data_IF_132644620356
#
_entry.id   IF_132644620356
#
_cell.length_a   1.000
_cell.length_b   1.000
_cell.length_c   1.000
_cell.angle_alpha   90.00
_cell.angle_beta   90.00
_cell.angle_gamma   90.00
#
_symmetry.space_group_name_H-M   'P 1'
#
loop_
_entity.id
_entity.type
_entity.pdbx_description
1 polymer ?
#
# COMPACT_ATOMS: atom_id res chain seq x y z
N UNK A 1 3.59 10.80 -8.30
CA UNK A 1 2.75 11.01 -8.96
C UNK A 1 3.08 12.85 -9.58
N UNK A 2 3.06 12.99 -10.78
CA UNK A 2 2.85 14.48 -11.05
C UNK A 2 2.00 15.17 -10.67
N UNK A 3 1.62 16.62 -11.04
CA UNK A 3 0.74 17.01 -10.54
C UNK A 3 -0.45 17.17 -11.93
N UNK A 4 -0.40 17.28 -12.92
CA UNK A 4 -0.83 16.92 -14.01
C UNK A 4 -2.11 15.62 -13.78
N UNK A 5 -1.37 14.04 -13.34
CA UNK A 5 -1.65 12.94 -12.74
C UNK A 5 -2.56 13.18 -11.63
N UNK A 6 -2.37 13.69 -11.10
CA UNK A 6 -3.35 14.08 -9.80
C UNK A 6 -4.10 14.75 -10.20
N UNK A 7 -4.28 16.09 -10.57
CA UNK A 7 -5.34 16.74 -11.51
C UNK A 7 -6.17 15.68 -12.19
N UNK A 8 -6.02 14.92 -12.97
CA UNK A 8 -6.59 13.83 -13.33
C UNK A 8 -7.59 13.23 -13.21
N UNK A 9 -6.87 12.65 -12.06
CA UNK A 9 -7.35 11.18 -11.27
C UNK A 9 -8.55 12.13 -10.32
N UNK A 10 -8.47 13.15 -9.47
CA UNK A 10 -9.59 13.94 -9.11
C UNK A 10 -10.74 14.64 -9.87
N UNK A 11 -10.37 14.93 -11.51
CA UNK A 11 -10.97 15.59 -12.39
C UNK A 11 -11.18 17.11 -12.12
N UNK A 12 -10.26 17.71 -11.88
CA UNK A 12 -10.27 18.79 -11.58
C UNK A 12 -8.59 19.71 -12.39
N UNK A 13 -8.98 20.80 -12.23
CA UNK A 13 -7.61 22.21 -12.82
C UNK A 13 -7.01 21.76 -11.79
N UNK A 14 -5.32 21.83 -12.82
CA UNK A 14 -3.87 21.32 -12.53
C UNK A 14 -3.55 22.45 -11.73
N UNK A 15 -3.92 23.63 -12.16
CA UNK A 15 -3.91 24.42 -11.51
C UNK A 15 -4.13 24.75 -10.12
N UNK A 16 -4.97 23.86 -9.60
CA UNK A 16 -5.95 23.67 -8.25
C UNK A 16 -4.46 23.02 -7.43
N UNK A 17 -4.48 21.81 -8.26
CA UNK A 17 -3.01 21.17 -7.65
C UNK A 17 -1.84 21.98 -6.79
N UNK A 18 -1.48 23.01 -7.74
CA UNK A 18 -0.26 24.07 -7.82
C UNK A 18 -0.33 24.72 -6.70
N UNK A 19 -2.18 25.22 -6.59
CA UNK A 19 -2.26 25.95 -5.72
C UNK A 19 -2.61 25.25 -4.63
N UNK A 20 -2.89 24.13 -4.25
CA UNK A 20 -2.91 23.22 -3.36
C UNK A 20 -1.18 23.37 -2.49
N UNK A 21 -0.16 22.48 -3.32
CA UNK A 21 1.12 22.29 -2.97
C UNK A 21 1.89 23.86 -2.27
N UNK A 22 0.73 25.24 -3.23
CA UNK A 22 2.11 26.55 -2.10
C UNK A 22 1.49 26.50 -1.13
N UNK A 23 0.21 26.42 -1.24
CA UNK A 23 -0.67 27.70 -0.28
C UNK A 23 -1.57 26.42 1.03
N UNK A 24 -1.72 25.58 0.61
CA UNK A 24 -2.63 24.45 1.40
C UNK A 24 -1.89 22.91 1.46
N UNK A 25 -0.31 22.91 1.88
CA UNK A 25 0.65 21.93 2.31
C UNK A 25 -0.06 20.65 2.59
N UNK A 26 -0.75 20.86 3.61
CA UNK A 26 -1.25 19.78 4.72
C UNK A 26 -2.33 19.17 3.89
N UNK A 27 -3.23 19.67 3.35
CA UNK A 27 -4.42 19.65 2.85
C UNK A 27 -3.93 18.69 1.48
N UNK A 28 -2.86 19.13 0.53
CA UNK A 28 -2.07 18.64 -0.52
C UNK A 28 -1.32 17.21 0.09
N UNK A 29 -1.01 17.40 1.22
CA UNK A 29 -0.23 15.86 1.51
C UNK A 29 -1.26 14.81 1.73
N UNK A 30 -2.19 15.19 2.44
CA UNK A 30 -3.49 14.21 2.74
C UNK A 30 -3.94 13.39 1.45
N UNK A 31 -4.30 14.25 0.64
CA UNK A 31 -4.65 13.86 -0.20
C UNK A 31 -3.65 13.14 -1.21
N UNK A 32 -2.43 13.16 -1.19
CA UNK A 32 -1.38 12.72 -1.98
C UNK A 32 -1.28 11.31 -1.50
N UNK A 33 -1.03 11.26 -0.08
CA UNK A 33 -0.59 9.71 0.55
C UNK A 33 -1.95 9.05 0.31
N UNK A 34 -3.14 9.73 0.33
CA UNK A 34 -4.40 8.83 0.23
C UNK A 34 -4.83 8.29 -1.28
N UNK A 35 -4.07 8.97 -2.20
CA UNK A 35 -3.99 8.79 -3.81
C UNK A 35 -2.76 7.31 -3.58
N UNK A 36 -1.53 7.85 -2.95
CA UNK A 36 -0.76 6.89 -2.90
C UNK A 36 -0.50 5.36 -1.96
N UNK A 37 -1.81 5.49 -1.35
CA UNK A 37 -2.31 4.38 -0.26
C UNK A 37 -2.88 3.37 -1.59
N UNK A 38 -4.27 4.10 -2.22
CA UNK A 38 -4.35 3.62 -3.41
C UNK A 38 -3.76 2.50 -4.25
N UNK A 39 -2.86 2.99 -5.38
CA UNK A 39 -1.59 2.47 -5.83
C UNK A 39 -0.86 1.18 -4.81
N UNK A 40 -0.71 1.90 -3.90
CA UNK A 40 -0.26 0.40 -3.06
C UNK A 40 -1.24 -0.72 -2.95
N UNK A 41 -2.02 -0.35 -3.09
CA UNK A 41 -3.42 -1.55 -3.50
C UNK A 41 -3.76 -2.19 -4.79
N UNK A 42 -3.53 -1.41 -5.61
CA UNK A 42 -4.02 -1.76 -7.00
C UNK A 42 -2.80 -2.36 -7.29
N UNK A 43 -1.49 -2.47 -7.06
CA UNK A 43 -0.58 -3.61 -6.92
C UNK A 43 -0.77 -5.14 -6.51
N UNK A 44 -1.72 -5.11 -5.31
CA UNK A 44 -1.74 -6.33 -4.91
C UNK A 44 -3.53 -6.47 -5.47
N UNK A 45 -3.11 -7.42 -6.68
CA UNK A 45 -4.39 -8.42 -6.97
C UNK A 45 -4.51 -8.90 -5.15
N UNK A 46 -5.18 -8.50 -4.57
CA UNK A 46 -5.58 -9.24 -3.29
C UNK A 46 -7.03 -10.31 -3.37
N UNK A 47 -6.67 -10.93 -4.15
CA UNK A 47 -7.22 -12.04 -4.61
C UNK A 47 -8.18 -12.78 -2.79
N UNK A 48 -9.26 -13.76 -3.31
CA UNK A 48 -9.53 -13.79 -1.93
C UNK A 48 -9.10 -14.20 -1.29
N UNK A 49 -8.02 -15.12 -1.34
CA UNK A 49 -6.52 -15.77 -0.93
C UNK A 49 -6.00 -14.68 0.03
N UNK A 50 -5.86 -13.52 -0.81
CA UNK A 50 -4.89 -12.49 0.35
C UNK A 50 -5.95 -11.29 1.22
N UNK A 51 -7.31 -11.60 1.14
CA UNK A 51 -8.27 -11.09 1.98
C UNK A 51 -8.15 -11.72 3.30
N UNK A 52 -8.54 -13.24 3.03
CA UNK A 52 -8.46 -14.20 3.69
C UNK A 52 -7.40 -14.50 4.76
N UNK A 53 -5.90 -13.97 4.12
CA UNK A 53 -4.50 -14.09 5.06
C UNK A 53 -5.15 -12.76 5.73
N UNK A 54 -5.01 -11.99 5.62
CA UNK A 54 -5.10 -10.40 6.28
C UNK A 54 -5.94 -10.37 7.42
N UNK A 55 -6.87 -11.12 7.11
CA UNK A 55 -8.57 -11.64 8.13
C UNK A 55 -7.78 -12.34 9.22
N UNK A 56 -6.66 -13.27 9.28
CA UNK A 56 -6.01 -14.52 9.73
C UNK A 56 -5.34 -13.60 10.38
N UNK A 57 -4.24 -13.06 10.37
CA UNK A 57 -3.72 -11.84 10.44
C UNK A 57 -3.75 -11.59 11.73
N UNK A 58 -4.96 -10.55 11.36
CA UNK A 58 -5.55 -9.64 12.42
C UNK A 58 -6.08 -10.46 13.93
N UNK A 59 -6.07 -12.03 13.61
CA UNK A 59 -6.63 -12.69 15.11
C UNK A 59 -5.51 -12.68 16.04
N UNK A 60 -4.20 -13.04 15.22
CA UNK A 60 -3.08 -13.50 16.13
C UNK A 60 -2.78 -12.19 17.08
N UNK A 61 -1.95 -12.88 17.88
CA UNK A 61 -1.01 -11.81 18.88
C UNK A 61 0.38 -11.45 18.05
N UNK A 62 1.93 -10.79 18.40
CA UNK A 62 2.80 -10.41 17.68
C UNK A 62 3.64 -11.16 17.65
N UNK A 63 3.29 -12.22 18.79
CA UNK A 63 4.28 -13.15 19.00
C UNK A 63 3.85 -14.16 17.66
N UNK A 64 3.02 -14.96 17.30
CA UNK A 64 2.25 -15.58 16.81
C UNK A 64 2.70 -14.94 15.25
N UNK A 65 2.78 -13.96 15.17
CA UNK A 65 2.84 -13.10 13.69
C UNK A 65 4.21 -13.87 13.41
N UNK A 66 5.15 -13.24 14.41
CA UNK A 66 6.59 -13.61 14.43
C UNK A 66 6.97 -14.77 13.83
N UNK A 67 6.14 -15.69 14.63
CA UNK A 67 6.43 -17.39 14.30
C UNK A 67 6.06 -17.75 12.80
N UNK A 68 4.87 -16.74 12.28
CA UNK A 68 4.52 -17.37 10.88
C UNK A 68 5.55 -16.79 9.99
N UNK A 69 6.22 -15.78 10.35
CA UNK A 69 6.87 -14.94 9.37
C UNK A 69 8.29 -15.71 9.31
N UNK A 70 8.46 -16.24 10.27
CA UNK A 70 10.01 -17.59 10.85
C UNK A 70 9.79 -18.78 9.66
N UNK A 71 8.80 -19.32 10.14
CA UNK A 71 8.58 -20.21 9.44
C UNK A 71 8.66 -20.22 7.64
N UNK A 72 7.87 -18.88 7.32
CA UNK A 72 7.70 -18.92 5.86
C UNK A 72 8.80 -18.64 5.45
N UNK A 73 10.09 -18.00 6.25
CA UNK A 73 11.13 -17.29 5.60
C UNK A 73 11.87 -18.68 5.58
N UNK A 74 12.11 -19.75 6.59
CA UNK A 74 12.54 -20.91 6.76
C UNK A 74 12.34 -21.91 5.68
N UNK A 75 10.91 -21.91 5.01
CA UNK A 75 10.12 -22.96 4.02
C UNK A 75 11.27 -22.11 2.38
N UNK A 76 10.88 -21.22 2.38
CA UNK A 76 11.92 -20.61 0.79
C UNK A 76 13.30 -20.20 1.03
N UNK A 77 14.28 -20.23 1.72
CA UNK A 77 15.13 -20.76 2.49
C UNK A 77 15.50 -22.37 1.63
N UNK A 78 14.68 -22.99 2.49
CA UNK A 78 15.34 -24.51 2.11
C UNK A 78 14.64 -25.01 0.72
N UNK A 79 13.82 -24.66 0.35
CA UNK A 79 13.90 -24.54 -1.50
C UNK A 79 14.91 -24.00 -2.19
N UNK A 80 15.71 -23.02 -1.92
CA UNK A 80 16.36 -22.75 -2.15
C UNK A 80 18.31 -23.52 -1.99
N UNK A 81 18.58 -24.02 -0.93
CA UNK A 81 19.06 -25.16 -0.70
C UNK A 81 18.86 -26.39 -1.36
N UNK A 82 17.89 -26.87 -1.79
CA UNK A 82 17.47 -27.98 -2.19
C UNK A 82 17.10 -28.08 -3.70
N UNK A 83 17.77 -26.98 -4.20
CA UNK A 83 18.15 -26.48 -6.04
C UNK A 83 19.40 -27.30 -6.08
#
# INVERSE_FOLDING_TARGET
>A
MTNAEIAKKLKIAEKTIYNWRKNRKELFEVIEDGLNLKENKESIYVNDTYKELIDLLEKLSQQEIQYYISDIKTRILKKEIDK
#
